data_IF_341385179053
#
_entry.id   IF_341385179053
#
_cell.length_a   1.000
_cell.length_b   1.000
_cell.length_c   1.000
_cell.angle_alpha   90.00
_cell.angle_beta   90.00
_cell.angle_gamma   90.00
#
_symmetry.space_group_name_H-M   'P 1'
#
loop_
_entity.id
_entity.type
_entity.pdbx_description
1 polymer ?
#
# COMPACT_ATOMS: atom_id res chain seq x y z
N UNK A 1 -10.60 8.12 25.43
CA UNK A 1 -11.84 7.19 26.77
C UNK A 1 -12.23 6.18 26.31
N UNK A 2 -12.65 4.90 27.21
CA UNK A 2 -12.73 3.82 26.81
C UNK A 2 -13.76 3.33 26.38
N UNK A 3 -14.48 2.15 25.73
CA UNK A 3 -15.57 1.51 25.00
C UNK A 3 -17.02 2.41 25.72
N UNK A 4 -17.11 2.08 26.88
CA UNK A 4 -18.29 2.42 27.53
C UNK A 4 -18.15 3.71 28.20
N UNK A 5 -16.99 4.54 28.65
CA UNK A 5 -17.61 6.01 28.59
C UNK A 5 -17.84 6.27 26.78
N UNK A 6 -17.27 6.25 25.90
CA UNK A 6 -17.48 6.49 24.40
C UNK A 6 -19.44 6.69 24.44
N UNK A 7 -19.89 5.10 24.49
CA UNK A 7 -20.96 4.61 24.85
C UNK A 7 -22.07 5.60 25.54
N UNK A 8 -21.71 6.19 26.79
CA UNK A 8 -22.18 6.67 27.49
C UNK A 8 -22.33 8.26 27.13
N UNK A 9 -21.44 8.80 26.46
CA UNK A 9 -21.46 9.98 25.84
C UNK A 9 -22.20 9.99 24.52
N UNK A 10 -22.00 9.36 23.87
CA UNK A 10 -23.19 9.27 22.87
C UNK A 10 -24.44 9.14 23.08
N UNK A 11 -24.71 8.49 24.37
CA UNK A 11 -26.39 7.97 24.71
C UNK A 11 -26.79 9.22 25.41
N UNK A 12 -26.15 10.08 26.00
CA UNK A 12 -26.24 11.19 26.36
C UNK A 12 -26.57 12.55 25.45
N UNK A 13 -25.48 12.40 24.09
CA UNK A 13 -25.95 12.99 22.96
C UNK A 13 -26.87 12.87 22.50
N UNK A 14 -27.73 11.35 22.00
CA UNK A 14 -29.13 11.62 22.00
C UNK A 14 -30.19 11.42 22.68
N UNK A 15 -29.89 12.10 24.02
CA UNK A 15 -31.06 12.08 25.18
C UNK A 15 -31.60 10.66 25.32
N UNK A 16 -30.68 9.51 25.29
CA UNK A 16 -31.27 8.23 25.47
C UNK A 16 -31.23 7.69 26.79
N UNK A 17 -31.89 7.38 27.61
CA UNK A 17 -32.24 6.14 28.51
C UNK A 17 -30.82 4.77 27.99
N UNK A 18 -30.48 4.09 29.25
CA UNK A 18 -29.70 3.25 29.20
C UNK A 18 -30.58 2.18 28.23
N UNK A 19 -31.75 2.36 29.05
CA UNK A 19 -32.62 1.16 28.28
C UNK A 19 -33.02 1.40 26.90
N UNK A 20 -33.68 2.33 26.17
CA UNK A 20 -33.40 2.92 24.81
C UNK A 20 -32.21 2.67 24.34
N UNK A 21 -31.26 2.95 24.68
CA UNK A 21 -29.60 3.11 23.62
C UNK A 21 -29.51 1.49 24.02
N UNK A 22 -29.59 0.55 25.14
CA UNK A 22 -29.34 -0.70 24.69
C UNK A 22 -30.55 -1.82 24.12
N UNK A 23 -31.74 -1.02 23.98
CA UNK A 23 -32.49 -1.53 22.54
C UNK A 23 -32.97 -2.80 23.12
N UNK A 24 -33.08 -4.18 22.23
CA UNK A 24 -32.93 -5.23 22.42
C UNK A 24 -32.05 -6.04 22.21
N UNK A 25 -30.63 -5.67 22.31
CA UNK A 25 -29.72 -5.75 21.84
C UNK A 25 -28.73 -6.21 23.84
N UNK A 26 -29.26 -5.73 24.51
CA UNK A 26 -28.63 -6.05 25.45
C UNK A 26 -29.55 -5.64 26.86
N UNK A 27 -29.84 -6.16 27.74
CA UNK A 27 -30.12 -5.64 29.41
C UNK A 27 -29.94 -4.41 29.64
N UNK A 28 -30.86 -3.83 30.27
CA UNK A 28 -30.24 -2.17 31.41
C UNK A 28 -29.32 -2.40 32.31
N UNK A 29 -29.28 -3.48 32.48
CA UNK A 29 -28.33 -4.04 33.90
C UNK A 29 -26.92 -4.19 33.30
N UNK A 30 -27.26 -5.01 32.50
CA UNK A 30 -26.05 -5.10 31.47
C UNK A 30 -25.26 -3.86 30.85
N UNK A 31 -25.69 -3.57 30.11
CA UNK A 31 -25.65 -2.31 29.36
C UNK A 31 -25.16 -0.96 30.36
N UNK A 32 -25.50 -0.78 31.73
CA UNK A 32 -24.92 0.26 33.02
C UNK A 32 -23.76 -0.78 32.94
N UNK A 33 -23.24 -1.78 33.32
CA UNK A 33 -21.95 -2.30 33.86
C UNK A 33 -21.14 -1.98 32.55
N UNK A 34 -21.18 -2.20 31.20
CA UNK A 34 -20.79 -1.40 30.15
C UNK A 34 -20.15 -0.18 30.31
N UNK A 35 -21.68 1.13 30.24
CA UNK A 35 -20.98 1.99 30.56
C UNK A 35 -20.13 2.45 31.68
N UNK A 36 -20.21 1.94 32.62
CA UNK A 36 -19.01 2.09 33.89
C UNK A 36 -17.81 1.17 33.65
N UNK A 37 -17.40 0.54 32.41
CA UNK A 37 -16.56 -0.45 32.28
C UNK A 37 -16.00 -1.16 33.54
N UNK A 38 -17.23 -1.97 33.79
CA UNK A 38 -17.29 -3.23 34.77
C UNK A 38 -17.35 -4.33 33.72
N UNK A 39 -17.88 -4.36 32.86
CA UNK A 39 -18.24 -5.75 31.80
C UNK A 39 -17.67 -5.05 30.51
N UNK A 40 -16.55 -5.56 30.00
CA UNK A 40 -16.22 -6.15 28.30
C UNK A 40 -17.89 -5.98 27.93
N UNK A 41 -18.10 -5.33 26.36
CA UNK A 41 -19.61 -5.52 25.31
C UNK A 41 -18.35 -6.43 24.18
N UNK A 42 -19.45 -7.32 23.37
CA UNK A 42 -18.61 -8.12 21.91
C UNK A 42 -18.95 -6.87 21.66
N UNK A 43 -17.67 -7.68 20.16
CA UNK A 43 -17.90 -6.53 19.45
C UNK A 43 -19.12 -6.58 18.45
N UNK A 44 -19.85 -7.82 18.50
CA UNK A 44 -21.08 -7.65 17.42
C UNK A 44 -22.18 -6.67 18.09
N UNK A 45 -22.13 -6.81 19.01
CA UNK A 45 -23.43 -6.26 20.12
C UNK A 45 -22.62 -4.74 20.25
N UNK A 46 -21.82 -4.10 19.99
CA UNK A 46 -21.36 -3.08 19.64
C UNK A 46 -22.01 -2.38 18.51
N UNK A 47 -21.08 -3.13 17.68
CA UNK A 47 -21.44 -2.81 15.87
C UNK A 47 -23.29 -2.46 15.78
N UNK A 48 -24.50 -3.61 16.60
CA UNK A 48 -25.52 -3.74 16.48
C UNK A 48 -25.96 -2.27 17.35
N UNK A 49 -25.42 -1.81 18.27
CA UNK A 49 -25.95 -0.66 18.87
C UNK A 49 -25.72 0.78 18.49
N UNK A 50 -24.19 0.79 17.91
CA UNK A 50 -24.18 1.94 17.13
C UNK A 50 -24.76 1.98 15.89
N UNK A 51 -25.35 0.40 15.25
CA UNK A 51 -25.81 0.76 13.59
C UNK A 51 -27.50 1.35 14.22
N UNK A 52 -27.48 0.43 15.21
CA UNK A 52 -29.23 0.86 15.96
C UNK A 52 -29.38 2.04 15.64
N UNK A 53 -28.54 3.17 16.14
CA UNK A 53 -28.53 4.82 16.69
C UNK A 53 -28.02 5.61 15.79
N UNK A 54 -27.76 5.13 14.19
CA UNK A 54 -27.36 5.99 13.64
C UNK A 54 -25.72 6.15 13.70
N UNK A 55 -25.08 5.71 14.49
CA UNK A 55 -23.74 6.38 15.13
C UNK A 55 -22.90 5.80 13.79
N UNK A 56 -22.00 6.69 13.49
CA UNK A 56 -20.86 6.80 12.92
C UNK A 56 -19.73 5.66 13.04
N UNK A 57 -19.45 4.78 12.28
CA UNK A 57 -18.39 3.98 13.39
C UNK A 57 -16.84 4.85 13.23
N UNK A 58 -16.61 5.11 12.43
CA UNK A 58 -15.18 6.50 12.40
C UNK A 58 -15.10 7.23 13.58
N UNK A 59 -16.60 7.61 13.35
CA UNK A 59 -16.10 9.40 14.57
C UNK A 59 -16.39 8.34 16.00
N UNK A 60 -17.11 7.60 16.15
CA UNK A 60 -17.53 6.63 17.64
C UNK A 60 -15.95 5.84 18.14
N UNK A 61 -15.13 5.24 16.92
CA UNK A 61 -13.51 4.67 17.07
C UNK A 61 -12.55 5.75 17.19
N UNK A 62 -12.80 6.82 16.35
CA UNK A 62 -11.79 8.31 17.13
C UNK A 62 -12.20 8.48 18.07
N UNK A 63 -13.37 8.64 19.08
CA UNK A 63 -13.96 8.93 20.89
C UNK A 63 -12.58 8.17 21.45
N UNK A 64 -12.39 6.69 21.09
CA UNK A 64 -12.02 5.87 22.01
C UNK A 64 -10.54 6.06 21.95
N UNK A 65 -10.13 6.16 20.56
CA UNK A 65 -8.16 6.35 20.32
C UNK A 65 -7.68 7.18 20.81
N UNK A 66 -7.95 8.63 21.08
CA UNK A 66 -7.41 9.17 21.74
C UNK A 66 -6.51 8.78 23.06
N UNK A 67 -6.82 7.78 24.03
CA UNK A 67 -6.22 7.05 24.97
C UNK A 67 -5.40 6.37 24.87
N UNK A 68 -5.33 5.97 23.73
CA UNK A 68 -4.47 3.80 23.83
C UNK A 68 -3.39 4.24 23.00
N UNK A 69 -2.63 5.73 22.31
CA UNK A 69 -1.44 5.41 22.02
C UNK A 69 -1.20 6.97 21.32
N UNK A 70 -1.04 7.99 22.13
CA UNK A 70 -0.41 9.00 21.48
C UNK A 70 1.05 9.08 20.20
N UNK A 71 1.54 7.87 20.73
CA UNK A 71 2.80 7.69 20.23
C UNK A 71 3.04 6.46 18.91
N UNK A 72 1.52 5.96 18.10
CA UNK A 72 1.27 4.68 17.28
C UNK A 72 1.03 5.40 15.71
N UNK A 73 2.24 5.07 15.15
CA UNK A 73 2.35 5.34 13.76
C UNK A 73 2.04 4.00 13.16
N UNK A 74 0.56 4.57 12.16
CA UNK A 74 -0.11 3.08 11.67
C UNK A 74 0.89 2.91 10.13
N UNK A 75 0.40 1.57 9.88
CA UNK A 75 1.23 0.96 8.31
C UNK A 75 1.04 2.08 7.56
N UNK A 76 0.02 2.62 7.20
CA UNK A 76 -0.46 3.30 6.11
C UNK A 76 0.62 5.04 6.35
N UNK A 77 0.81 5.26 7.64
CA UNK A 77 2.04 6.22 8.10
C UNK A 77 2.95 6.01 7.52
N UNK A 78 3.05 4.89 8.01
CA UNK A 78 4.96 4.22 7.19
C UNK A 78 5.36 4.17 5.80
N UNK A 79 4.38 3.83 5.37
CA UNK A 79 4.12 3.72 3.84
C UNK A 79 4.33 5.28 3.49
N UNK A 80 2.85 5.92 3.91
CA UNK A 80 3.13 7.35 3.15
C UNK A 80 4.47 8.33 4.06
N UNK A 81 5.15 7.80 4.58
CA UNK A 81 6.49 8.55 5.03
C UNK A 81 7.50 8.15 3.94
N UNK A 82 7.57 6.69 3.61
CA UNK A 82 8.47 6.28 2.83
C UNK A 82 8.21 6.89 1.03
N UNK A 83 6.91 6.91 1.39
CA UNK A 83 6.87 7.48 -0.28
C UNK A 83 7.36 8.49 -0.74
N UNK A 84 7.22 9.24 0.70
CA UNK A 84 7.47 10.38 0.66
C UNK A 84 9.01 10.94 0.73
N UNK A 85 9.29 10.17 1.24
CA UNK A 85 10.98 10.57 1.44
C UNK A 85 12.02 10.05 -0.10
N UNK A 86 11.33 9.08 -0.47
CA UNK A 86 11.68 8.58 -2.09
C UNK A 86 11.43 9.90 -2.74
N UNK A 87 10.21 10.41 -3.04
CA UNK A 87 10.05 11.37 -4.58
C UNK A 87 10.97 12.75 -4.14
N UNK A 88 10.57 12.91 -2.42
CA UNK A 88 11.44 14.05 -2.11
C UNK A 88 13.01 14.04 -2.13
N UNK A 89 13.49 13.01 -2.19
CA UNK A 89 14.75 12.38 -1.67
C UNK A 89 15.37 12.72 -0.19
N UNK A 90 14.81 12.57 0.59
CA UNK A 90 14.75 13.32 2.12
C UNK A 90 14.85 11.96 2.78
N UNK A 91 16.26 11.51 2.98
CA UNK A 91 16.91 10.94 4.16
C UNK A 91 16.32 10.73 5.52
N UNK A 92 16.17 12.21 5.74
CA UNK A 92 15.99 12.72 7.40
C UNK A 92 14.87 11.93 7.70
N UNK A 93 13.58 11.54 7.02
CA UNK A 93 12.07 11.12 7.35
C UNK A 93 12.35 9.69 7.07
N UNK A 94 13.70 9.10 6.51
CA UNK A 94 13.77 7.39 6.92
C UNK A 94 14.56 7.34 8.06
N UNK A 95 15.21 8.23 8.24
CA UNK A 95 16.19 7.97 10.05
C UNK A 95 14.69 8.30 10.79
N UNK A 96 13.82 9.32 11.20
CA UNK A 96 12.99 9.84 12.33
C UNK A 96 11.92 8.34 12.05
N UNK A 97 11.85 7.56 10.81
CA UNK A 97 11.10 6.53 10.60
C UNK A 97 12.02 5.09 11.87
N UNK A 98 13.11 4.88 11.42
CA UNK A 98 14.09 3.70 11.87
C UNK A 98 14.12 4.41 13.12
N UNK A 99 14.34 5.63 14.04
CA UNK A 99 13.98 6.10 14.93
C UNK A 99 12.44 5.56 16.07
N UNK A 100 11.63 5.87 15.46
CA UNK A 100 10.32 5.57 15.55
C UNK A 100 9.83 3.95 15.67
N UNK A 101 10.44 3.11 14.97
CA UNK A 101 10.45 1.89 14.86
C UNK A 101 10.81 1.27 16.24
N UNK A 102 12.05 1.96 16.01
CA UNK A 102 13.18 0.99 17.61
C UNK A 102 12.68 1.78 19.38
N UNK A 103 12.03 2.66 18.66
CA UNK A 103 11.36 3.44 20.25
C UNK A 103 9.94 2.41 20.73
N UNK A 104 9.61 1.65 19.71
CA UNK A 104 8.47 0.59 20.33
C UNK A 104 8.89 -0.80 20.45
N UNK A 105 8.82 -0.95 21.86
CA UNK A 105 9.41 -2.81 22.29
C UNK A 105 8.58 -3.31 20.92
N UNK A 106 9.46 -4.32 20.84
CA UNK A 106 9.18 -4.87 18.59
C UNK A 106 8.33 -6.00 19.09
N UNK A 107 6.96 -6.25 20.06
CA UNK A 107 6.38 -7.41 20.00
C UNK A 107 5.45 -7.57 19.25
N UNK A 108 4.58 -6.36 18.58
CA UNK A 108 3.06 -6.37 18.04
C UNK A 108 3.10 -6.45 16.67
N UNK A 109 3.93 -5.70 16.13
CA UNK A 109 3.90 -5.39 14.45
C UNK A 109 4.79 -6.69 13.30
N UNK A 110 4.03 -6.86 12.67
CA UNK A 110 5.58 -7.59 11.99
C UNK A 110 6.40 -6.31 10.92
N UNK A 111 7.54 -6.07 11.37
CA UNK A 111 7.65 -4.67 10.64
C UNK A 111 8.58 -5.41 9.74
N UNK A 112 8.60 -6.33 9.26
CA UNK A 112 10.14 -7.18 8.36
C UNK A 112 9.49 -6.19 7.05
N UNK A 113 8.27 -6.12 6.67
CA UNK A 113 8.17 -5.71 5.01
C UNK A 113 8.60 -3.98 5.52
N UNK A 114 8.18 -3.23 6.77
CA UNK A 114 8.76 -1.71 6.70
C UNK A 114 10.12 -1.67 6.77
N UNK A 115 10.58 -2.12 7.94
CA UNK A 115 12.51 -2.80 7.54
C UNK A 115 12.79 -2.57 5.70
N UNK A 116 12.26 -4.21 5.51
CA UNK A 116 12.92 -4.35 4.01
C UNK A 116 12.39 -3.09 3.00
N UNK A 117 11.31 -2.59 2.82
CA UNK A 117 11.46 -1.19 2.37
C UNK A 117 12.03 0.11 2.72
N UNK A 118 12.51 -0.18 4.22
CA UNK A 118 13.50 1.45 4.31
C UNK A 118 14.56 0.57 3.91
N UNK A 119 15.30 -0.26 3.80
CA UNK A 119 16.63 -0.77 3.09
C UNK A 119 16.99 -0.79 1.51
N UNK A 120 15.97 -0.90 0.78
CA UNK A 120 15.55 -0.26 -0.72
C UNK A 120 15.38 1.34 -0.89
N UNK A 121 14.79 2.02 -0.34
CA UNK A 121 14.68 3.31 -0.43
C UNK A 121 16.07 3.83 0.12
N UNK A 122 16.38 4.00 1.22
CA UNK A 122 17.34 4.26 1.49
C UNK A 122 18.99 4.38 0.51
N UNK A 123 18.92 3.17 0.06
CA UNK A 123 19.59 2.67 -1.19
C UNK A 123 19.32 3.35 -2.09
N UNK A 124 18.03 3.66 -2.79
CA UNK A 124 17.23 4.51 -3.73
C UNK A 124 17.82 5.71 -3.70
N UNK A 125 17.83 6.02 -2.79
CA UNK A 125 17.84 7.94 -2.55
C UNK A 125 19.43 8.03 -2.54
N UNK A 126 20.13 7.33 -1.69
CA UNK A 126 21.96 7.19 -2.07
C UNK A 126 22.68 7.10 -3.17
N UNK A 127 21.90 6.54 -3.60
CA UNK A 127 22.42 5.72 -5.27
C UNK A 127 23.40 4.41 -4.98
N UNK A 128 22.88 3.87 -3.74
CA UNK A 128 23.56 3.15 -3.55
C UNK A 128 23.00 1.17 -3.13
N UNK A 129 21.74 1.37 -4.39
CA UNK A 129 21.44 -0.17 -4.48
C UNK A 129 22.44 -1.33 -4.85
N UNK A 130 23.55 -0.63 -5.67
CA UNK A 130 23.99 -1.64 -5.91
C UNK A 130 25.07 -2.55 -4.81
N UNK A 131 25.61 -1.94 -3.51
CA UNK A 131 25.80 -2.03 -2.87
C UNK A 131 25.29 -2.64 -1.31
N UNK A 132 23.92 -3.21 -1.67
CA UNK A 132 22.79 -3.40 -0.86
C UNK A 132 23.60 -5.20 -0.25
N UNK A 133 24.00 -5.31 0.84
CA UNK A 133 24.66 -7.41 0.97
C UNK A 133 23.51 -7.93 0.48
N UNK A 134 24.28 -9.25 0.31
CA UNK A 134 23.31 -10.37 -0.14
C UNK A 134 22.65 -10.67 0.83
N UNK A 135 23.23 -10.75 2.17
CA UNK A 135 21.85 -10.91 3.76
C UNK A 135 20.66 -10.03 3.71
N UNK A 136 21.21 -9.04 3.06
CA UNK A 136 20.15 -7.72 3.25
C UNK A 136 19.04 -8.30 1.88
N UNK A 137 20.06 -8.34 0.68
CA UNK A 137 18.65 -8.90 -0.67
C UNK A 137 17.70 -10.18 -0.11
N UNK A 138 18.62 -11.32 0.66
CA UNK A 138 18.13 -12.26 0.94
C UNK A 138 16.71 -12.12 1.91
N UNK A 139 17.03 -11.38 2.93
CA UNK A 139 16.36 -10.91 4.10
C UNK A 139 15.04 -10.49 2.77
N UNK A 140 14.97 -9.23 2.02
CA UNK A 140 14.11 -8.79 1.23
C UNK A 140 13.31 -9.55 0.38
N UNK A 141 14.10 -10.99 0.04
CA UNK A 141 13.56 -11.66 -0.84
C UNK A 141 12.64 -12.63 0.02
N UNK A 142 13.07 -13.21 1.21
CA UNK A 142 12.28 -13.69 1.97
C UNK A 142 11.15 -13.34 2.07
N UNK A 143 11.52 -12.02 2.76
CA UNK A 143 10.02 -11.39 3.38
C UNK A 143 8.96 -10.72 2.19
N UNK A 144 9.07 -10.86 0.70
CA UNK A 144 8.44 -10.92 -0.48
C UNK A 144 7.47 -12.24 -0.58
N UNK A 145 8.26 -13.63 -0.36
CA UNK A 145 7.70 -14.82 -0.59
C UNK A 145 7.54 -15.55 0.47
N UNK A 146 7.56 -14.80 1.92
CA UNK A 146 7.20 -15.16 3.60
C UNK A 146 5.24 -15.71 3.31
N UNK A 147 4.20 -14.88 2.54
CA UNK A 147 3.18 -15.51 2.35
C UNK A 147 3.22 -16.36 0.78
N UNK A 148 2.02 -17.48 1.06
CA UNK A 148 1.85 -17.76 -0.46
C UNK A 148 0.89 -16.97 -1.34
N UNK A 149 0.35 -16.16 -0.98
CA UNK A 149 -0.81 -15.06 -0.96
C UNK A 149 -0.15 -13.46 -1.07
N UNK A 150 0.15 -13.37 -2.46
CA UNK A 150 0.26 -11.90 -3.40
C UNK A 150 -0.21 -10.92 -2.68
N UNK A 151 -0.02 -10.55 -1.12
CA UNK A 151 -0.42 -9.01 -0.43
C UNK A 151 0.02 -7.97 -0.76
N UNK A 152 -0.61 -6.76 -0.56
CA UNK A 152 0.17 -5.30 -1.23
C UNK A 152 1.31 -5.39 -0.44
N UNK A 153 1.65 -5.45 0.55
CA UNK A 153 2.37 -5.19 0.81
C UNK A 153 3.73 -6.53 0.03
N UNK A 154 3.41 -7.36 -0.28
CA UNK A 154 4.11 -8.02 -0.85
C UNK A 154 4.80 -7.27 -2.20
N UNK A 155 3.76 -7.26 -2.84
CA UNK A 155 3.70 -6.57 -4.16
C UNK A 155 4.28 -5.37 -4.11
N UNK A 156 4.31 -4.82 -3.15
CA UNK A 156 4.35 -3.31 -2.91
C UNK A 156 6.26 -3.63 -3.13
N UNK A 157 6.17 -4.43 -2.36
CA UNK A 157 7.87 -4.42 -1.55
C UNK A 157 8.84 -5.03 -3.28
N UNK A 158 8.06 -5.82 -3.40
CA UNK A 158 8.53 -6.27 -5.13
C UNK A 158 8.68 -5.38 -6.09
N UNK A 159 7.73 -4.52 -6.40
CA UNK A 159 7.57 -3.62 -7.25
C UNK A 159 8.74 -2.42 -7.01
N UNK A 160 8.94 -1.94 -5.49
CA UNK A 160 10.57 -1.21 -5.60
C UNK A 160 12.06 -1.66 -5.63
N UNK A 161 12.00 -3.10 -5.24
CA UNK A 161 13.03 -4.37 -5.62
C UNK A 161 13.35 -4.46 -6.31
N UNK A 162 12.94 -4.42 -7.24
CA UNK A 162 12.84 -5.39 -8.79
C UNK A 162 14.88 -4.85 -9.11
N UNK A 163 15.40 -4.39 -9.03
CA UNK A 163 16.94 -4.22 -9.08
C UNK A 163 17.78 -5.07 -8.48
N UNK A 164 17.54 -5.42 -7.77
CA UNK A 164 18.05 -6.54 -6.74
C UNK A 164 17.98 -8.41 -7.42
N UNK A 165 17.09 -8.28 -7.98
CA UNK A 165 16.41 -9.26 -8.66
C UNK A 165 17.37 -9.99 -10.11
N UNK A 166 17.61 -11.03 -10.32
CA UNK A 166 17.65 -11.17 -11.29
C UNK A 166 16.42 -11.29 -12.67
N UNK A 167 17.04 -11.03 -13.54
CA UNK A 167 15.88 -11.79 -14.94
C UNK A 167 15.24 -12.17 -14.82
N UNK A 168 15.66 -13.57 -14.71
CA UNK A 168 14.77 -14.78 -14.67
C UNK A 168 13.82 -14.88 -13.33
N UNK A 169 14.52 -14.43 -12.37
CA UNK A 169 13.60 -14.51 -11.35
C UNK A 169 12.00 -13.35 -11.53
N UNK A 170 12.85 -11.79 -11.97
CA UNK A 170 11.95 -11.24 -12.26
C UNK A 170 10.90 -11.61 -13.28
N UNK A 171 11.28 -12.41 -14.11
CA UNK A 171 10.58 -13.23 -15.44
C UNK A 171 9.61 -14.12 -14.91
N UNK A 172 9.59 -15.06 -13.75
CA UNK A 172 8.97 -16.06 -13.00
C UNK A 172 7.48 -15.22 -12.20
N UNK A 173 8.20 -13.82 -10.98
CA UNK A 173 7.43 -13.64 -10.76
C UNK A 173 6.18 -12.55 -11.25
N UNK A 174 6.48 -12.00 -12.36
CA UNK A 174 5.72 -11.46 -13.02
C UNK A 174 5.03 -12.30 -14.13
N UNK A 175 5.32 -13.18 -14.72
CA UNK A 175 4.92 -14.37 -15.36
C UNK A 175 3.71 -15.11 -13.97
N UNK A 176 3.76 -15.02 -13.09
CA UNK A 176 2.78 -15.81 -11.76
C UNK A 176 1.67 -14.23 -11.18
N UNK A 177 2.49 -12.93 -11.55
CA UNK A 177 0.95 -12.02 -11.16
C UNK A 177 0.11 -11.85 -12.39
N UNK A 178 0.67 -12.23 -13.70
CA UNK A 178 -0.44 -11.80 -14.71
C UNK A 178 -1.31 -12.94 -14.32
N UNK A 179 -0.75 -14.56 -14.08
CA UNK A 179 -1.40 -15.58 -14.58
C UNK A 179 -2.78 -15.37 -13.36
N UNK A 180 -2.57 -14.80 -12.46
CA UNK A 180 -3.37 -14.74 -11.15
C UNK A 180 -4.19 -13.13 -11.70
N UNK A 181 -3.85 -12.32 -12.37
CA UNK A 181 -4.22 -11.19 -12.82
C UNK A 181 -5.49 -11.30 -14.14
N UNK A 182 -6.71 -12.24 -14.10
CA UNK A 182 -7.45 -12.16 -15.28
C UNK A 182 -8.02 -11.21 -15.55
N UNK A 183 -8.23 -10.57 -14.49
CA UNK A 183 -9.02 -9.03 -14.84
C UNK A 183 -8.43 -8.24 -13.75
N UNK A 184 -7.54 -7.16 -14.07
CA UNK A 184 -6.87 -5.86 -13.63
C UNK A 184 -7.87 -5.23 -12.86
N UNK A 185 -9.44 -4.94 -13.66
CA UNK A 185 -10.25 -3.91 -13.60
C UNK A 185 -11.38 -4.60 -12.36
N UNK A 186 -10.98 -5.63 -11.86
CA UNK A 186 -11.84 -5.90 -10.95
C UNK A 186 -11.16 -6.45 -9.52
N UNK A 187 -10.15 -5.68 -9.65
CA UNK A 187 -8.94 -5.69 -8.21
C UNK A 187 -9.60 -4.82 -7.45
N UNK A 188 -9.27 -4.95 -5.90
CA UNK A 188 -9.48 -4.10 -5.27
C UNK A 188 -8.54 -2.97 -5.95
N UNK A 189 -8.96 -1.27 -6.10
CA UNK A 189 -8.11 -0.47 -5.97
C UNK A 189 -6.64 -0.27 -5.93
N UNK A 190 -6.24 -0.51 -4.75
CA UNK A 190 -4.32 -0.53 -4.53
C UNK A 190 -4.20 -1.31 -4.50
N UNK A 191 -4.72 -2.67 -4.96
CA UNK A 191 -3.71 -3.80 -5.69
C UNK A 191 -3.83 -3.52 -7.10
N UNK A 192 -4.77 -2.58 -7.57
CA UNK A 192 -4.62 -2.57 -8.90
C UNK A 192 -3.66 -1.49 -9.73
N UNK A 193 -3.83 -0.44 -8.81
CA UNK A 193 -2.57 0.57 -8.53
C UNK A 193 -1.33 -0.37 -8.57
N UNK A 194 -0.71 -1.03 -7.26
CA UNK A 194 0.62 -1.99 -7.51
C UNK A 194 0.69 -2.88 -8.33
N UNK A 195 -0.15 -3.45 -8.99
CA UNK A 195 0.28 -4.39 -9.94
C UNK A 195 0.28 -3.70 -11.62
N UNK A 196 -0.02 -2.52 -11.82
CA UNK A 196 0.51 -1.42 -12.70
C UNK A 196 1.14 -1.33 -12.92
N UNK A 197 2.06 -0.47 -11.86
CA UNK A 197 3.04 -0.23 -10.81
C UNK A 197 4.47 -1.07 -11.39
N UNK A 198 4.22 -2.44 -10.88
CA UNK A 198 4.97 -3.57 -11.25
C UNK A 198 5.06 -4.24 -12.79
N UNK A 199 3.97 -3.98 -13.61
CA UNK A 199 4.25 -4.30 -15.11
C UNK A 199 4.50 -3.43 -15.40
N UNK A 200 4.79 -1.95 -15.13
CA UNK A 200 5.36 -0.67 -15.61
C UNK A 200 6.85 -0.58 -15.33
N UNK A 201 7.04 -1.12 -14.15
CA UNK A 201 8.49 -1.23 -14.27
C UNK A 201 9.46 -2.15 -14.57
N UNK A 202 7.95 -3.18 -14.74
CA UNK A 202 8.94 -4.84 -15.62
C UNK A 202 9.16 -4.44 -16.78
N UNK A 203 8.34 -3.53 -18.12
CA UNK A 203 8.44 -2.91 -19.04
C UNK A 203 9.88 -2.76 -19.08
N UNK A 204 9.82 -1.54 -18.23
CA UNK A 204 10.88 -0.54 -18.08
C UNK A 204 12.27 -0.88 -17.84
N UNK A 205 12.33 -2.43 -17.24
CA UNK A 205 13.64 -3.12 -17.16
C UNK A 205 14.18 -4.08 -18.41
N UNK A 206 13.34 -4.25 -18.50
CA UNK A 206 13.90 -5.08 -20.20
C UNK A 206 14.09 -4.39 -21.10
N UNK A 207 13.10 -3.70 -21.18
CA UNK A 207 13.47 -2.66 -22.25
C UNK A 207 14.82 -2.01 -22.50
N UNK A 208 14.64 -0.85 -21.29
CA UNK A 208 16.49 -0.55 -21.29
C UNK A 208 17.58 -1.07 -21.22
N UNK A 209 17.61 -2.55 -21.05
CA UNK A 209 18.74 -3.68 -20.87
C UNK A 209 18.65 -3.98 -22.37
N UNK A 210 17.89 -3.92 -23.51
CA UNK A 210 17.71 -4.15 -24.63
C UNK A 210 17.96 -5.68 -25.19
N UNK A 211 17.50 -6.40 -24.06
CA UNK A 211 17.48 -7.82 -23.69
C UNK A 211 16.36 -8.00 -25.00
N UNK A 212 16.15 -8.83 -25.86
CA UNK A 212 15.77 -9.60 -26.89
C UNK A 212 14.92 -10.73 -26.39
N UNK A 213 14.43 -10.59 -25.53
CA UNK A 213 13.55 -11.60 -24.81
C UNK A 213 12.24 -11.54 -25.32
N UNK A 214 11.82 -12.99 -26.18
CA UNK A 214 11.01 -12.91 -26.76
C UNK A 214 10.00 -13.28 -25.83
N UNK A 215 8.97 -12.62 -25.10
CA UNK A 215 8.72 -12.70 -23.73
C UNK A 215 7.23 -12.66 -23.89
N UNK A 216 6.44 -13.55 -23.75
CA UNK A 216 4.81 -13.49 -23.74
C UNK A 216 4.29 -12.64 -22.77
N UNK A 217 5.47 -12.39 -21.72
CA UNK A 217 4.94 -11.68 -20.35
C UNK A 217 5.14 -10.09 -21.08
N UNK A 218 6.04 -10.01 -21.53
CA UNK A 218 5.98 -8.39 -22.02
C UNK A 218 4.73 -7.87 -22.83
N UNK A 219 4.23 -8.74 -24.03
CA UNK A 219 2.72 -8.44 -24.53
C UNK A 219 1.64 -8.56 -23.70
N UNK A 220 1.86 -9.39 -22.57
CA UNK A 220 0.92 -9.56 -21.74
C UNK A 220 0.57 -8.53 -20.66
N UNK A 221 1.77 -7.86 -20.34
CA UNK A 221 1.93 -6.98 -19.79
C UNK A 221 1.13 -5.58 -20.21
N UNK A 222 1.42 -5.48 -21.48
CA UNK A 222 1.42 -4.11 -21.76
C UNK A 222 -0.62 -4.39 -21.78
N UNK A 223 -0.94 -5.54 -22.65
CA UNK A 223 -2.13 -6.18 -22.94
C UNK A 223 -3.26 -5.89 -21.63
N UNK A 224 -2.48 -5.97 -20.32
CA UNK A 224 -3.12 -5.78 -19.03
C UNK A 224 -3.45 -4.35 -18.97
N UNK A 225 -2.16 -3.67 -18.97
CA UNK A 225 -1.98 -2.06 -18.87
C UNK A 225 -3.25 -1.83 -19.67
N UNK A 226 -3.11 -1.86 -21.03
CA UNK A 226 -4.51 -0.98 -21.84
C UNK A 226 -5.50 -1.92 -21.90
N UNK A 227 -5.92 -2.67 -20.88
CA UNK A 227 -7.43 -2.94 -20.63
C UNK A 227 -7.35 -2.41 -19.37
N UNK A 228 -6.83 -1.37 -18.52
CA UNK A 228 -7.41 -0.45 -17.56
C UNK A 228 -8.59 0.42 -18.34
N UNK A 229 -9.76 0.50 -17.58
CA UNK A 229 -10.57 1.20 -17.04
C UNK A 229 -9.96 2.73 -17.87
N UNK A 230 -10.97 3.65 -18.28
CA UNK A 230 -10.05 5.23 -18.54
C UNK A 230 -10.73 5.70 -17.20
N UNK A 231 -9.99 5.92 -16.40
CA UNK A 231 -10.37 6.65 -15.56
C UNK A 231 -8.83 7.38 -14.75
N UNK A 232 -8.91 8.97 -14.60
CA UNK A 232 -8.12 9.71 -14.35
C UNK A 232 -6.70 8.85 -12.71
N UNK A 233 -7.41 7.95 -11.97
CA UNK A 233 -6.34 6.87 -11.44
C UNK A 233 -5.45 6.03 -12.58
N UNK A 234 -6.11 5.88 -13.42
CA UNK A 234 -5.31 4.78 -14.00
C UNK A 234 -4.05 5.69 -15.77
N UNK A 235 -4.92 6.70 -15.29
CA UNK A 235 -3.73 7.43 -16.15
C UNK A 235 -1.91 7.19 -16.84
N UNK A 236 -1.60 7.04 -16.02
CA UNK A 236 -0.12 7.24 -15.97
C UNK A 236 0.21 5.87 -16.30
N UNK A 237 -0.42 4.59 -15.97
CA UNK A 237 -0.43 3.40 -16.21
C UNK A 237 -0.33 3.27 -17.75
N UNK A 238 -1.51 4.03 -18.24
CA UNK A 238 -2.13 3.32 -19.49
C UNK A 238 -0.99 4.65 -20.75
N UNK A 239 -0.74 5.87 -19.74
CA UNK A 239 0.49 6.17 -20.69
C UNK A 239 1.92 6.07 -20.78
N UNK A 240 1.83 5.04 -19.51
CA UNK A 240 3.75 4.10 -19.66
C UNK A 240 3.54 3.15 -20.55
N UNK A 241 2.15 2.44 -20.83
CA UNK A 241 1.96 1.16 -21.64
C UNK A 241 2.20 1.80 -22.71
N UNK A 242 1.41 2.98 -23.30
CA UNK A 242 1.76 3.45 -24.87
C UNK A 242 3.15 3.96 -25.20
N UNK A 243 3.72 4.24 -24.14
CA UNK A 243 5.03 4.58 -24.72
C UNK A 243 6.02 3.38 -24.50
N UNK A 244 6.09 2.34 -23.57
CA UNK A 244 6.90 1.47 -23.80
C UNK A 244 6.14 0.38 -25.19
N UNK A 245 4.40 0.11 -25.35
CA UNK A 245 4.72 -0.16 -26.57
C UNK A 245 5.18 0.46 -28.11
N UNK A 246 4.91 1.72 -27.84
CA UNK A 246 5.69 2.33 -28.95
C UNK A 246 6.92 2.74 -29.44
N UNK A 247 7.94 1.84 -28.63
CA UNK A 247 9.35 1.62 -28.20
C UNK A 247 9.62 -0.07 -28.78
N UNK A 248 8.49 -0.85 -28.23
CA UNK A 248 8.50 -2.08 -28.95
C UNK A 248 8.00 -2.35 -30.43
N UNK A 249 7.11 -1.41 -30.56
CA UNK A 249 6.88 -2.00 -32.21
C UNK A 249 7.57 -0.76 -33.04
N UNK A 250 9.03 -0.10 -32.51
CA UNK A 250 9.78 0.60 -32.95
C UNK A 250 9.32 2.10 -33.57
N UNK A 251 7.85 2.45 -33.15
CA UNK A 251 7.70 4.06 -33.30
C UNK A 251 8.32 4.94 -32.56
N UNK A 252 9.08 5.21 -32.59
CA UNK A 252 10.25 6.06 -31.51
C UNK A 252 9.55 7.81 -31.65
N UNK A 253 8.99 8.28 -32.75
CA UNK A 253 8.71 9.68 -33.05
C UNK A 253 7.29 9.51 -31.64
N UNK A 254 6.57 8.36 -31.37
CA UNK A 254 5.28 8.67 -30.71
C UNK A 254 5.94 8.58 -29.13
N UNK A 255 7.02 7.78 -29.28
CA UNK A 255 7.60 7.36 -28.11
C UNK A 255 8.12 8.58 -27.08
N UNK A 256 9.07 9.44 -28.19
CA UNK A 256 9.49 10.51 -28.07
C UNK A 256 8.44 11.59 -27.51
N UNK A 257 7.21 12.16 -28.43
CA UNK A 257 6.05 12.43 -28.18
C UNK A 257 6.14 12.42 -26.68
N UNK A 258 5.47 11.31 -26.25
CA UNK A 258 5.27 11.10 -24.53
C UNK A 258 6.03 11.63 -23.78
N UNK A 259 7.19 11.44 -24.15
CA UNK A 259 8.37 11.80 -23.20
C UNK A 259 8.02 13.36 -23.19
N UNK A 260 8.60 14.21 -24.19
CA UNK A 260 8.23 15.68 -24.12
C UNK A 260 7.08 16.20 -23.67
N UNK A 261 5.78 15.90 -23.13
CA UNK A 261 4.32 15.82 -23.08
C UNK A 261 4.56 15.68 -21.74
N UNK A 262 5.01 14.85 -21.09
CA UNK A 262 6.00 14.22 -19.54
C UNK A 262 6.76 15.85 -19.47
N UNK A 263 7.66 15.79 -19.93
CA UNK A 263 8.31 17.16 -19.48
C UNK A 263 7.63 18.45 -19.39
N UNK A 264 6.73 18.76 -20.35
CA UNK A 264 5.99 20.23 -20.47
C UNK A 264 5.28 20.12 -19.74
N UNK A 265 4.91 19.08 -18.64
CA UNK A 265 4.07 18.58 -17.74
C UNK A 265 4.80 19.22 -16.02
N UNK A 266 5.97 19.29 -16.14
CA UNK A 266 6.94 19.20 -14.97
C UNK A 266 7.49 17.74 -14.23
N UNK A 267 7.22 17.23 -15.45
CA UNK A 267 7.55 15.66 -14.86
C UNK A 267 9.18 15.27 -15.40
N UNK A 268 9.97 15.88 -14.99
CA UNK A 268 11.13 15.94 -15.77
C UNK A 268 12.22 14.16 -15.22
N UNK A 269 12.04 14.31 -13.94
CA UNK A 269 12.31 13.19 -13.35
C UNK A 269 11.68 11.81 -13.89
N UNK A 270 11.12 11.76 -14.33
CA UNK A 270 10.34 10.58 -14.85
C UNK A 270 10.36 10.50 -16.12
N UNK A 271 10.62 11.48 -16.83
CA UNK A 271 10.87 11.71 -18.61
C UNK A 271 12.31 11.55 -18.61
N UNK A 272 13.29 11.84 -18.00
CA UNK A 272 14.54 11.62 -18.07
C UNK A 272 14.87 10.04 -17.64
N UNK A 273 14.09 9.41 -16.69
CA UNK A 273 14.23 7.81 -16.63
C UNK A 273 13.29 6.69 -18.23
N UNK A 274 12.53 7.69 -19.23
CA UNK A 274 12.64 6.77 -20.08
C UNK A 274 13.09 6.57 -21.35
#
# INVERSE_FOLDING_TARGET
MKIGEALKLERKQLNLSQSKMAGNILTKSFYSKVERDICSIRANDLLQILSLHNIDYSSFFKKVENNTNKNHISKIDCDNLLHTAYYQKDLSKITELEKMLNDRNNSELNLDNIRAQIIIIKAAISNTLAQISNDEKQYIKKTIFETDNWTENSLRLFAISMSIFDPNEINSVVKNIIKNTHNINSLPEEKQKIISAILVNYLSYFIKKKQRIINTNIDASVKILNSLTIDPKNCFAKIMANYYESILNNKLEKAKTISNFLREMGMDIIADKL
#
